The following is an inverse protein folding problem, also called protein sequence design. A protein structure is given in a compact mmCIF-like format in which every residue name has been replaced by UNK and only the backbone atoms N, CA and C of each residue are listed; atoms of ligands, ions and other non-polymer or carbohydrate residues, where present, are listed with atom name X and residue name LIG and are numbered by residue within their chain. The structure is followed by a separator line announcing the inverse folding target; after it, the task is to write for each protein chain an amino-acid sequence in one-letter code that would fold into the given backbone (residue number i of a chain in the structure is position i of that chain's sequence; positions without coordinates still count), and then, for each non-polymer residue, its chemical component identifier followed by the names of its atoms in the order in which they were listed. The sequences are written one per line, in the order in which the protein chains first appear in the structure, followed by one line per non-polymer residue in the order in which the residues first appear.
data_IF_332919276995
#
_entry.id   IF_332919276995
#
_cell.length_a   1.000
_cell.length_b   1.000
_cell.length_c   1.000
_cell.angle_alpha   90.00
_cell.angle_beta   90.00
_cell.angle_gamma   90.00
#
_symmetry.space_group_name_H-M   'P 1'
#
loop_
_entity.id
_entity.type
_entity.pdbx_description
1 polymer ?
#
# COMPACT_ATOMS: atom_id res chain seq x y z
N UNK A 1 -61.42 -14.61 -4.88
CA UNK A 1 -61.17 -13.34 -5.22
C UNK A 1 -59.59 -12.33 -4.46
N UNK A 2 -60.21 -12.35 -3.07
CA UNK A 2 -58.71 -11.78 -2.04
C UNK A 2 -57.59 -12.76 -2.16
N UNK A 3 -57.18 -13.73 -2.48
CA UNK A 3 -55.77 -15.06 -2.30
C UNK A 3 -55.22 -14.35 -3.48
N UNK A 4 -55.59 -14.00 -4.50
CA UNK A 4 -55.03 -14.02 -5.69
C UNK A 4 -54.06 -12.15 -5.26
N UNK A 5 -54.83 -11.38 -4.64
CA UNK A 5 -54.55 -9.74 -3.93
C UNK A 5 -53.33 -10.20 -3.08
N UNK A 6 -53.66 -10.94 -2.25
CA UNK A 6 -51.86 -10.98 -0.64
C UNK A 6 -50.94 -11.57 -1.90
N UNK A 7 -51.32 -12.37 -2.80
CA UNK A 7 -49.61 -13.11 -2.97
C UNK A 7 -48.84 -12.51 -3.94
N UNK A 8 -49.66 -11.71 -4.88
CA UNK A 8 -49.35 -10.37 -5.75
C UNK A 8 -48.52 -8.86 -5.15
N UNK A 9 -49.28 -9.04 -3.43
CA UNK A 9 -48.51 -7.47 -3.24
C UNK A 9 -46.99 -8.66 -2.23
N UNK A 10 -46.91 -9.29 -1.87
CA UNK A 10 -46.12 -10.51 -1.27
C UNK A 10 -44.85 -10.36 -2.57
N UNK A 11 -44.83 -10.79 -3.51
CA UNK A 11 -44.24 -10.65 -5.01
C UNK A 11 -43.61 -9.25 -5.45
N UNK A 12 -44.86 -7.99 -5.26
CA UNK A 12 -44.10 -6.99 -5.00
C UNK A 12 -43.44 -6.32 -4.27
N UNK A 13 -43.20 -6.64 -2.67
CA UNK A 13 -42.28 -6.25 -1.54
C UNK A 13 -41.45 -7.00 -1.87
N UNK A 14 -41.28 -8.74 -2.22
CA UNK A 14 -39.84 -8.89 -2.09
C UNK A 14 -39.08 -8.24 -3.89
N UNK A 15 -39.99 -8.28 -4.62
CA UNK A 15 -39.11 -7.32 -5.83
C UNK A 15 -38.61 -6.05 -5.27
N UNK A 16 -39.36 -5.38 -4.91
CA UNK A 16 -38.76 -3.94 -3.82
C UNK A 16 -37.44 -3.95 -3.31
N UNK A 17 -37.93 -4.82 -2.22
CA UNK A 17 -36.86 -5.39 -1.20
C UNK A 17 -35.29 -5.68 -1.96
N UNK A 18 -35.69 -6.53 -3.48
CA UNK A 18 -34.70 -6.76 -4.09
C UNK A 18 -33.63 -5.68 -4.69
N UNK A 19 -34.75 -5.33 -5.42
CA UNK A 19 -34.47 -3.81 -6.01
C UNK A 19 -33.14 -2.88 -4.98
N UNK A 20 -34.10 -2.48 -3.98
CA UNK A 20 -33.29 -2.04 -2.82
C UNK A 20 -32.11 -2.18 -2.47
N UNK A 21 -31.93 -3.58 -2.24
CA UNK A 21 -30.83 -4.21 -2.23
C UNK A 21 -29.74 -4.44 -3.00
N UNK A 22 -29.86 -4.42 -4.15
CA UNK A 22 -29.49 -4.58 -5.93
C UNK A 22 -28.94 -2.86 -5.57
N UNK A 23 -29.33 -2.10 -5.32
CA UNK A 23 -29.08 -0.35 -5.11
C UNK A 23 -28.12 0.08 -4.45
N UNK A 24 -28.78 -0.44 -3.26
CA UNK A 24 -27.71 -0.07 -2.03
C UNK A 24 -26.34 -1.10 -1.91
N UNK A 25 -26.11 -2.21 -2.82
CA UNK A 25 -24.73 -2.86 -3.00
C UNK A 25 -24.45 -2.54 -4.04
N UNK A 26 -25.13 -2.09 -5.48
CA UNK A 26 -24.30 -1.05 -6.39
C UNK A 26 -23.58 0.18 -5.50
N UNK A 27 -24.26 1.04 -4.55
CA UNK A 27 -23.90 2.30 -4.30
C UNK A 27 -22.55 1.41 -3.55
N UNK A 28 -22.29 0.52 -2.53
CA UNK A 28 -21.39 0.51 -2.02
C UNK A 28 -19.93 -0.08 -3.04
N UNK A 29 -20.93 -0.82 -3.99
CA UNK A 29 -19.20 -1.22 -5.05
C UNK A 29 -18.70 0.27 -5.29
N UNK A 30 -19.48 0.71 -5.88
CA UNK A 30 -18.70 2.25 -6.69
C UNK A 30 -17.92 2.49 -5.64
N UNK A 31 -18.63 3.08 -4.23
CA UNK A 31 -17.36 3.96 -2.82
C UNK A 31 -16.27 2.91 -2.37
N UNK A 32 -16.48 1.68 -2.92
CA UNK A 32 -14.34 0.66 -2.39
C UNK A 32 -13.74 0.51 -3.64
N UNK A 33 -14.58 0.77 -5.04
CA UNK A 33 -13.89 1.14 -6.20
C UNK A 33 -13.15 2.42 -6.47
N UNK A 34 -14.07 3.39 -5.98
CA UNK A 34 -13.09 5.10 -5.56
C UNK A 34 -12.39 4.82 -4.36
N UNK A 35 -12.35 4.38 -3.63
CA UNK A 35 -11.77 4.70 -2.79
C UNK A 35 -10.45 3.69 -2.95
N UNK A 36 -10.19 2.62 -3.19
CA UNK A 36 -9.15 1.61 -3.92
C UNK A 36 -8.35 2.02 -4.78
N UNK A 37 -8.73 2.98 -5.76
CA UNK A 37 -8.14 3.88 -6.68
C UNK A 37 -7.25 4.97 -6.35
N UNK A 38 -8.00 5.88 -5.53
CA UNK A 38 -7.68 7.02 -4.99
C UNK A 38 -6.45 6.58 -3.76
N UNK A 39 -6.68 5.00 -3.04
CA UNK A 39 -5.37 4.70 -2.20
C UNK A 39 -3.98 4.59 -3.33
N UNK A 40 -4.55 3.78 -4.45
CA UNK A 40 -3.61 3.43 -5.47
C UNK A 40 -2.70 4.51 -5.65
N UNK A 41 -3.37 5.23 -6.33
CA UNK A 41 -2.96 6.73 -6.80
C UNK A 41 -1.92 7.30 -6.01
N UNK A 42 -3.01 7.28 -4.49
CA UNK A 42 -1.67 8.18 -3.21
C UNK A 42 -0.43 7.09 -3.09
N UNK A 43 -0.51 6.01 -3.08
CA UNK A 43 0.58 5.50 -3.12
C UNK A 43 1.78 5.28 -4.45
N UNK A 44 1.24 5.63 -5.56
CA UNK A 44 2.03 5.66 -6.50
C UNK A 44 2.80 6.81 -6.63
N UNK A 45 1.86 7.91 -5.80
CA UNK A 45 2.78 9.14 -5.98
C UNK A 45 3.71 8.99 -4.74
N UNK A 46 3.36 8.60 -4.09
CA UNK A 46 4.44 8.61 -2.70
C UNK A 46 5.17 7.80 -2.83
N UNK A 47 5.12 6.89 -3.30
CA UNK A 47 6.66 5.86 -4.26
C UNK A 47 7.15 6.33 -4.93
N UNK A 48 6.45 7.06 -6.13
CA UNK A 48 7.78 7.76 -6.99
C UNK A 48 7.84 9.18 -5.99
N UNK A 49 7.72 9.81 -5.18
CA UNK A 49 8.08 10.92 -4.75
C UNK A 49 9.55 10.12 -4.15
N UNK A 50 9.74 9.55 -3.08
CA UNK A 50 10.18 9.02 -2.17
C UNK A 50 11.38 8.65 -3.18
N UNK A 51 11.25 7.36 -4.18
CA UNK A 51 12.07 6.96 -5.22
C UNK A 51 12.73 8.08 -5.69
N UNK A 52 12.52 8.98 -6.55
CA UNK A 52 12.93 10.01 -6.43
C UNK A 52 14.01 10.99 -5.85
N UNK A 53 13.19 11.33 -4.51
CA UNK A 53 14.14 11.45 -4.09
C UNK A 53 15.66 11.02 -3.15
N UNK A 54 15.52 9.84 -3.24
CA UNK A 54 16.53 8.74 -2.61
C UNK A 54 17.29 8.56 -4.05
N UNK A 55 16.86 8.58 -5.28
CA UNK A 55 17.67 8.04 -6.37
C UNK A 55 18.37 9.45 -7.10
N UNK A 56 17.99 10.49 -6.80
CA UNK A 56 18.44 11.92 -6.60
C UNK A 56 19.76 12.29 -5.49
N UNK A 57 19.34 11.78 -4.34
CA UNK A 57 20.08 11.99 -3.38
C UNK A 57 21.40 10.79 -3.42
N UNK A 58 21.41 9.24 -4.00
CA UNK A 58 22.60 8.58 -4.10
C UNK A 58 22.87 9.36 -5.18
N UNK A 59 22.73 9.87 -6.40
CA UNK A 59 23.46 10.11 -7.39
C UNK A 59 24.45 11.46 -7.37
N UNK A 60 23.39 12.83 -7.04
CA UNK A 60 24.16 14.07 -6.86
C UNK A 60 25.58 14.30 -5.67
N UNK A 61 24.90 13.42 -4.30
CA UNK A 61 25.87 13.27 -3.33
C UNK A 61 27.47 12.62 -3.55
N UNK A 62 27.78 12.38 -4.26
CA UNK A 62 29.26 11.44 -4.84
C UNK A 62 29.60 13.10 -5.72
N UNK A 63 28.97 13.37 -6.34
CA UNK A 63 29.52 14.84 -7.64
C UNK A 63 29.30 16.34 -6.55
N UNK A 64 28.97 16.32 -5.13
CA UNK A 64 29.09 17.65 -4.40
C UNK A 64 30.56 17.48 -3.38
N UNK A 65 31.34 18.67 -4.03
CA UNK A 65 32.82 18.34 -3.07
C UNK A 65 32.86 18.98 -2.00
N UNK A 66 33.71 18.68 -0.88
CA UNK A 66 33.78 19.31 0.41
C UNK A 66 34.20 20.50 0.40
N UNK A 67 33.50 21.99 -0.43
CA UNK A 67 34.77 23.07 0.05
C UNK A 67 34.02 23.91 0.32
N UNK A 68 33.79 24.59 0.96
CA UNK A 68 32.98 26.11 1.33
C UNK A 68 32.12 26.03 2.51
N UNK A 69 31.50 27.24 2.74
CA UNK A 69 31.01 27.66 4.24
C UNK A 69 29.48 26.89 4.31
N UNK A 70 29.03 26.48 3.42
CA UNK A 70 26.79 25.80 3.94
C UNK A 70 27.42 24.68 4.94
N UNK A 71 28.39 24.04 5.43
CA UNK A 71 28.46 22.62 6.57
C UNK A 71 27.49 23.36 7.65
N UNK A 72 26.83 24.21 8.15
CA UNK A 72 26.24 25.00 9.22
C UNK A 72 24.76 24.65 9.10
N UNK A 73 24.68 24.42 7.32
CA UNK A 73 22.86 24.31 7.15
C UNK A 73 22.76 22.87 6.83
N UNK A 74 23.62 21.73 6.11
CA UNK A 74 23.57 20.70 5.89
C UNK A 74 24.32 19.68 6.36
N UNK A 75 23.43 18.32 6.56
CA UNK A 75 23.39 17.27 7.75
C UNK A 75 24.77 16.76 7.19
N UNK A 76 25.88 16.48 8.05
CA UNK A 76 27.35 15.75 7.57
C UNK A 76 27.54 15.20 6.19
N UNK A 77 28.11 14.99 5.26
CA UNK A 77 27.99 14.05 3.77
C UNK A 77 27.99 12.74 3.91
N UNK A 78 28.18 11.82 5.21
CA UNK A 78 28.35 10.61 6.22
C UNK A 78 27.27 10.28 5.91
N UNK A 79 25.99 11.04 6.69
CA UNK A 79 24.39 10.39 6.08
C UNK A 79 24.45 10.11 4.94
N UNK A 80 24.81 10.54 4.10
CA UNK A 80 24.13 9.99 2.15
C UNK A 80 24.55 9.27 1.44
N UNK A 81 25.79 8.46 2.65
CA UNK A 81 25.88 6.94 2.36
C UNK A 81 25.64 6.28 3.43
N UNK A 82 25.51 5.93 4.55
CA UNK A 82 25.33 5.53 5.70
C UNK A 82 23.75 4.93 5.60
N UNK A 83 23.01 6.04 5.35
CA UNK A 83 21.28 6.11 5.00
C UNK A 83 21.20 5.04 4.20
N UNK A 84 21.56 4.89 2.91
CA UNK A 84 21.24 3.83 1.71
C UNK A 84 22.20 2.06 2.39
N UNK A 85 23.51 2.46 2.93
CA UNK A 85 23.61 1.34 3.55
C UNK A 85 23.15 0.53 4.48
N UNK A 86 22.71 1.38 5.30
CA UNK A 86 22.28 0.93 6.77
C UNK A 86 20.58 0.47 6.11
N UNK A 87 19.92 1.33 5.42
CA UNK A 87 18.74 0.06 4.97
C UNK A 87 18.84 -0.56 4.00
N UNK A 88 19.78 -0.70 3.46
CA UNK A 88 20.53 -1.93 2.81
C UNK A 88 20.69 -3.21 3.54
N UNK A 89 21.36 -2.81 4.65
CA UNK A 89 21.60 -4.54 6.01
C UNK A 89 20.36 -4.32 6.69
N UNK A 90 19.22 -3.18 6.85
CA UNK A 90 18.47 -3.52 7.61
C UNK A 90 17.40 -4.75 6.82
N UNK A 91 17.33 -4.18 5.57
CA UNK A 91 16.58 -5.10 4.59
C UNK A 91 16.88 -6.74 4.51
N UNK A 92 18.24 -6.71 4.28
CA UNK A 92 18.95 -7.71 3.72
C UNK A 92 18.84 -8.62 5.44
N UNK A 93 19.09 -8.36 6.07
CA UNK A 93 18.80 -8.95 7.61
C UNK A 93 17.34 -9.51 7.68
N UNK A 94 16.15 -8.34 7.67
CA UNK A 94 15.05 -8.88 7.21
C UNK A 94 14.81 -10.10 6.89
N UNK A 95 15.14 -10.05 5.49
CA UNK A 95 15.27 -10.99 3.93
C UNK A 95 16.09 -12.50 4.82
N UNK A 96 16.97 -12.14 5.33
CA UNK A 96 17.88 -13.60 6.00
C UNK A 96 17.12 -14.10 7.20
N UNK A 97 16.42 -13.31 8.20
CA UNK A 97 15.93 -13.62 9.16
C UNK A 97 14.39 -14.21 8.60
N UNK A 98 13.54 -13.89 7.68
CA UNK A 98 12.06 -14.15 6.89
C UNK A 98 12.77 -15.59 5.87
N UNK A 99 13.63 -15.55 5.54
CA UNK A 99 14.18 -16.86 4.79
C UNK A 99 14.28 -18.05 5.95
N UNK A 100 14.97 -17.21 6.80
CA UNK A 100 15.29 -18.26 7.81
C UNK A 100 14.25 -18.91 8.68
N UNK A 101 13.41 -18.21 8.87
CA UNK A 101 11.89 -18.34 9.51
C UNK A 101 11.20 -19.29 9.06
N UNK A 102 10.91 -18.92 7.32
CA UNK A 102 10.19 -19.78 6.76
C UNK A 102 11.12 -21.37 6.14
N UNK A 103 11.77 -21.23 6.70
CA UNK A 103 13.01 -22.65 6.24
C UNK A 103 12.66 -23.64 7.67
N UNK A 104 12.98 -23.06 8.60
CA UNK A 104 12.60 -23.94 10.03
C UNK A 104 11.12 -24.05 10.00
N UNK A 105 9.93 -23.02 9.67
CA UNK A 105 8.79 -23.05 9.67
C UNK A 105 8.57 -24.66 8.84
N UNK A 106 9.56 -24.66 7.64
CA UNK A 106 9.33 -26.13 6.86
C UNK A 106 9.42 -27.17 7.10
N UNK A 107 10.16 -27.24 7.90
CA UNK A 107 11.31 -28.73 8.39
C UNK A 107 10.46 -29.08 9.34
N UNK A 108 8.94 -28.79 10.23
CA UNK A 108 8.32 -29.27 11.12
C UNK A 108 6.89 -30.00 10.54
N UNK A 109 7.78 -30.34 9.34
CA UNK A 109 6.70 -31.61 8.77
C UNK A 109 7.66 -33.17 8.31
N UNK A 110 8.95 -33.49 8.51
CA UNK A 110 9.36 -33.97 8.55
C UNK A 110 9.94 -34.67 9.96
N UNK A 111 9.50 -35.09 10.73
CA UNK A 111 9.56 -35.87 11.86
C UNK A 111 8.35 -36.63 12.63
#
# INVERSE_FOLDING_TARGET
PEANSSGQRDRAKIIFLQLYAKQAVKGTNIRMELADRAVGFLLSFVSISIFTYYTFWVIILPFVDSDHFIHQYFLPQEFAILIPVFAGVVLLCFLCVFVGFVMLKSKKKKA
#
